data_IF_707801391900
#
_entry.id   IF_707801391900
#
_cell.length_a   1.000
_cell.length_b   1.000
_cell.length_c   1.000
_cell.angle_alpha   90.00
_cell.angle_beta   90.00
_cell.angle_gamma   90.00
#
_symmetry.space_group_name_H-M   'P 1'
#
loop_
_entity.id
_entity.type
_entity.pdbx_description
1 polymer ?
#
# COMPACT_ATOMS: atom_id res chain seq x y z
N UNK A 1 -3.91 -1.05 6.01
CA UNK A 1 -4.53 -2.15 5.65
C UNK A 1 -5.03 -1.65 4.04
N UNK A 2 -4.52 -3.16 3.25
CA UNK A 2 -5.51 -3.12 1.94
C UNK A 2 -5.95 -4.27 1.81
N UNK A 3 -7.37 -4.01 1.25
CA UNK A 3 -8.56 -5.38 0.78
C UNK A 3 -9.17 -4.80 0.09
N UNK A 4 -9.93 -5.44 -0.99
CA UNK A 4 -11.33 -5.74 -1.65
C UNK A 4 -12.17 -5.37 -1.29
N UNK A 5 -12.25 -5.32 0.64
CA UNK A 5 -13.96 -4.69 1.22
C UNK A 5 -14.15 -5.98 2.19
N UNK A 6 -15.10 -5.58 3.16
CA UNK A 6 -15.53 -6.70 4.00
C UNK A 6 -14.58 -7.61 4.72
N UNK A 7 -13.01 -7.62 4.74
CA UNK A 7 -12.39 -8.06 5.40
C UNK A 7 -12.04 -7.84 6.68
N UNK A 8 -12.83 -7.28 7.24
CA UNK A 8 -12.95 -6.76 8.50
C UNK A 8 -11.46 -6.25 9.62
N UNK A 9 -11.44 -5.32 8.38
CA UNK A 9 -10.52 -3.91 9.12
C UNK A 9 -10.87 -2.77 10.06
N UNK A 10 -12.52 -2.81 9.89
CA UNK A 10 -13.04 -1.74 10.96
C UNK A 10 -13.22 -2.44 11.95
N UNK A 11 -13.33 -3.89 12.18
CA UNK A 11 -13.18 -5.08 13.67
C UNK A 11 -11.37 -4.83 14.56
N UNK A 12 -10.83 -4.71 13.74
CA UNK A 12 -9.63 -4.66 14.05
C UNK A 12 -9.22 -3.18 14.90
N UNK A 13 -9.36 -2.29 14.03
CA UNK A 13 -9.60 -0.53 14.51
C UNK A 13 -10.62 -0.50 15.62
N UNK A 14 -11.96 -0.98 15.95
CA UNK A 14 -12.54 -1.43 16.85
C UNK A 14 -11.60 -1.69 18.32
N UNK A 15 -10.80 -2.70 18.28
CA UNK A 15 -10.52 -3.15 19.42
C UNK A 15 -9.29 -2.51 19.84
N UNK A 16 -8.64 -1.84 18.99
CA UNK A 16 -7.68 -0.17 19.54
C UNK A 16 -8.22 0.59 20.24
N UNK A 17 -10.15 1.07 19.17
CA UNK A 17 -10.22 2.19 19.93
C UNK A 17 -10.90 1.93 21.51
N UNK A 18 -11.07 0.87 21.56
CA UNK A 18 -11.67 0.47 22.76
C UNK A 18 -10.71 0.85 24.08
N UNK A 19 -8.78 1.01 23.89
CA UNK A 19 -8.26 1.07 24.98
C UNK A 19 -7.24 2.43 24.74
N UNK A 20 -6.91 2.47 23.21
CA UNK A 20 -5.94 3.67 23.03
C UNK A 20 -7.39 4.80 22.44
N UNK A 21 -6.19 5.95 22.38
CA UNK A 21 -7.03 6.94 22.03
C UNK A 21 -6.68 6.98 20.38
N UNK A 22 -7.77 6.66 19.50
CA UNK A 22 -7.82 6.60 18.59
C UNK A 22 -8.17 7.72 17.61
N UNK A 23 -7.90 8.49 16.62
CA UNK A 23 -8.44 10.01 15.94
C UNK A 23 -8.32 9.50 14.74
N UNK A 24 -9.70 9.61 13.90
CA UNK A 24 -9.46 9.39 12.53
C UNK A 24 -9.12 10.95 12.10
N UNK A 25 -8.32 10.99 10.89
CA UNK A 25 -7.49 11.64 10.11
C UNK A 25 -7.95 11.46 8.59
N UNK A 26 -8.84 12.76 8.07
CA UNK A 26 -8.17 13.10 6.59
C UNK A 26 -7.53 12.87 5.62
N UNK A 27 -6.73 12.02 5.04
CA UNK A 27 -5.51 11.92 4.53
C UNK A 27 -5.12 13.10 3.51
N UNK A 28 -6.49 13.11 2.56
CA UNK A 28 -6.44 14.14 1.49
C UNK A 28 -5.97 15.26 2.38
N UNK A 29 -7.07 15.95 3.22
CA UNK A 29 -6.59 17.32 4.22
C UNK A 29 -5.58 17.50 4.39
N UNK A 30 -4.34 16.39 4.50
CA UNK A 30 -3.07 17.20 5.29
C UNK A 30 -2.45 17.08 4.02
N UNK A 31 -2.91 16.76 2.71
CA UNK A 31 -2.16 16.96 1.30
C UNK A 31 -2.57 18.90 1.11
N UNK A 32 -3.39 19.21 1.60
CA UNK A 32 -4.19 20.30 1.08
C UNK A 32 -3.38 21.62 1.89
N UNK A 33 -3.23 22.36 1.59
CA UNK A 33 -2.20 24.08 1.58
C UNK A 33 -3.30 24.80 2.47
N UNK A 34 -3.24 25.54 3.66
CA UNK A 34 -3.15 26.46 4.23
C UNK A 34 -3.90 26.12 6.20
N UNK A 35 -5.20 26.80 6.27
CA UNK A 35 -5.76 26.36 7.69
C UNK A 35 -6.26 25.06 7.55
N UNK A 36 -6.94 24.43 6.45
CA UNK A 36 -7.23 22.84 6.57
C UNK A 36 -6.31 21.61 6.95
N UNK A 37 -5.28 21.96 6.17
CA UNK A 37 -4.17 20.87 6.58
C UNK A 37 -3.50 21.32 7.85
N UNK A 38 -3.59 22.37 8.52
CA UNK A 38 -3.08 22.71 9.63
C UNK A 38 -3.92 22.58 10.83
N UNK A 39 -5.59 22.81 10.52
CA UNK A 39 -6.56 21.55 11.37
C UNK A 39 -6.12 20.26 11.12
N UNK A 40 -5.98 19.65 10.63
CA UNK A 40 -6.11 17.66 9.98
C UNK A 40 -4.86 17.62 11.21
N UNK A 41 -3.75 18.70 10.70
CA UNK A 41 -2.36 17.76 12.26
C UNK A 41 -3.15 17.92 13.15
N UNK A 42 -3.78 18.79 13.54
CA UNK A 42 -4.55 18.49 15.03
C UNK A 42 -4.89 17.14 15.41
N UNK A 43 -5.19 16.26 14.68
CA UNK A 43 -5.54 14.85 15.10
C UNK A 43 -5.13 13.89 15.79
N UNK A 44 -3.78 14.57 15.47
CA UNK A 44 -2.28 13.63 16.02
C UNK A 44 -1.70 14.03 17.39
N UNK A 45 -2.18 15.30 17.79
CA UNK A 45 -1.83 15.74 18.68
C UNK A 45 -2.51 15.05 19.93
N UNK A 46 -2.10 14.25 21.09
CA UNK A 46 -2.51 13.17 22.11
C UNK A 46 -3.15 12.13 21.32
N UNK A 47 -3.10 11.48 20.39
CA UNK A 47 -3.36 10.16 19.86
C UNK A 47 -2.26 9.50 19.95
N UNK A 48 -2.78 8.05 20.01
CA UNK A 48 -2.29 6.83 20.00
C UNK A 48 -1.79 6.57 18.99
N UNK A 49 -3.19 6.49 17.83
CA UNK A 49 -3.46 6.13 16.49
C UNK A 49 -3.86 6.78 16.13
N UNK A 50 -3.74 7.60 14.95
CA UNK A 50 -3.98 8.43 13.75
C UNK A 50 -4.52 7.53 12.67
N UNK A 51 -5.93 7.47 12.68
CA UNK A 51 -6.22 6.77 11.40
C UNK A 51 -6.95 7.00 10.52
N UNK A 52 -6.87 6.96 9.18
CA UNK A 52 -7.46 7.57 7.85
C UNK A 52 -7.69 5.93 7.43
N UNK A 53 -9.39 6.28 7.48
CA UNK A 53 -10.14 5.15 6.53
C UNK A 53 -10.57 5.64 5.08
N UNK A 54 -10.21 4.72 4.32
CA UNK A 54 -10.88 4.63 2.92
C UNK A 54 -10.24 5.84 1.96
N UNK A 55 -8.74 5.56 2.43
CA UNK A 55 -7.51 6.44 1.96
C UNK A 55 -7.72 5.46 0.15
N UNK A 56 -7.65 6.62 -0.66
CA UNK A 56 -7.60 6.96 -1.98
C UNK A 56 -6.31 6.01 -2.31
N UNK A 57 -5.43 5.67 -3.52
CA UNK A 57 -4.48 5.51 -4.36
C UNK A 57 -3.06 6.54 -3.07
N UNK A 58 -2.42 5.55 -2.69
CA UNK A 58 -0.85 6.16 -2.03
C UNK A 58 0.02 6.61 -3.08
N UNK A 59 0.17 7.47 -3.53
CA UNK A 59 1.27 7.80 -4.36
C UNK A 59 3.05 8.65 -3.77
N UNK A 60 3.80 8.28 -4.31
CA UNK A 60 5.17 8.89 -4.32
C UNK A 60 5.11 10.11 -3.23
N UNK A 61 4.12 11.34 -4.13
CA UNK A 61 4.10 12.62 -3.52
C UNK A 61 3.24 12.52 -1.88
N UNK A 62 2.54 11.77 -1.41
CA UNK A 62 2.20 11.63 -0.28
C UNK A 62 3.39 10.50 1.23
N UNK A 63 3.97 9.89 0.27
CA UNK A 63 5.33 9.25 0.89
C UNK A 63 6.13 10.23 1.81
N UNK A 64 5.91 11.46 1.10
CA UNK A 64 6.73 12.52 2.01
C UNK A 64 6.01 13.17 3.62
N UNK A 65 4.30 12.55 3.21
CA UNK A 65 3.93 13.06 4.93
C UNK A 65 4.02 11.40 5.48
N UNK A 66 3.81 10.58 5.15
CA UNK A 66 4.21 9.24 5.66
C UNK A 66 5.87 9.64 6.25
N UNK A 67 6.54 9.78 5.50
CA UNK A 67 7.88 9.46 6.32
C UNK A 67 7.88 10.75 7.09
N UNK A 68 7.30 11.94 7.26
CA UNK A 68 7.32 13.12 8.49
C UNK A 68 6.37 11.91 9.43
N UNK A 69 5.49 11.90 9.23
CA UNK A 69 4.65 11.01 10.27
C UNK A 69 5.47 9.96 10.56
N UNK A 70 6.06 9.04 10.29
CA UNK A 70 6.60 8.03 11.08
C UNK A 70 7.99 8.72 11.60
N UNK A 71 8.90 9.16 11.13
CA UNK A 71 10.02 9.92 11.67
C UNK A 71 9.55 10.59 13.13
N UNK A 72 8.79 10.88 13.21
CA UNK A 72 8.50 11.57 14.67
C UNK A 72 8.37 12.99 14.51
N UNK A 73 8.70 13.49 13.62
CA UNK A 73 8.93 15.07 13.20
C UNK A 73 8.26 15.45 14.47
N UNK A 74 8.62 16.66 14.94
CA UNK A 74 8.02 18.10 15.19
C UNK A 74 7.15 18.43 14.21
N UNK A 75 5.60 19.08 14.45
CA UNK A 75 4.09 19.11 13.55
C UNK A 75 3.80 20.46 13.98
N UNK A 76 3.53 21.54 13.21
CA UNK A 76 2.68 22.25 13.37
C UNK A 76 1.50 22.15 13.35
N UNK A 77 0.32 22.45 14.45
CA UNK A 77 -1.30 22.42 13.93
C UNK A 77 -1.81 23.43 14.08
N UNK A 78 -2.98 23.81 13.95
CA UNK A 78 -3.80 25.04 14.11
C UNK A 78 -5.06 24.59 14.25
N UNK A 79 -5.61 24.58 15.67
CA UNK A 79 -7.19 24.48 16.04
C UNK A 79 -8.00 25.82 15.58
N UNK A 80 -9.92 25.00 15.01
CA UNK A 80 -9.99 26.09 15.01
C UNK A 80 -9.57 27.44 15.88
N UNK A 81 -9.66 28.86 16.03
CA UNK A 81 -10.12 29.55 16.66
C UNK A 81 -8.78 29.69 17.24
N UNK A 82 -7.76 29.04 17.49
CA UNK A 82 -6.54 28.86 17.93
C UNK A 82 -5.58 29.33 17.44
N UNK A 83 -4.22 29.91 17.91
CA UNK A 83 -3.06 30.16 17.92
C UNK A 83 -2.35 28.92 17.22
N UNK A 84 -1.27 28.93 16.03
CA UNK A 84 -0.75 27.73 15.67
C UNK A 84 0.07 27.36 16.30
N UNK A 85 0.29 25.74 17.06
CA UNK A 85 1.70 25.49 17.92
C UNK A 85 2.29 24.15 17.30
N UNK A 86 3.26 24.07 17.88
CA UNK A 86 4.42 22.46 17.13
C UNK A 86 4.03 22.06 18.31
N UNK A 87 4.22 20.52 17.74
CA UNK A 87 4.41 18.97 19.14
C UNK A 87 4.99 18.11 18.29
N UNK A 88 5.68 16.94 19.19
CA UNK A 88 6.06 16.64 18.55
C UNK A 88 5.10 14.87 18.56
N UNK A 89 5.16 14.74 17.21
CA UNK A 89 4.54 13.22 16.91
C UNK A 89 4.76 12.32 17.46
N UNK A 90 3.78 11.52 18.58
CA UNK A 90 3.88 10.12 18.90
C UNK A 90 2.83 9.30 18.50
N UNK A 91 2.26 9.75 17.68
CA UNK A 91 0.87 8.55 17.06
C UNK A 91 1.63 7.39 16.21
N UNK A 92 1.25 6.36 15.82
CA UNK A 92 1.15 5.66 14.62
C UNK A 92 0.02 6.35 13.91
N UNK A 93 0.50 5.90 12.75
CA UNK A 93 -0.51 6.40 11.14
C UNK A 93 -1.21 4.78 11.02
N UNK A 94 -2.26 4.92 10.66
CA UNK A 94 -2.95 3.60 10.34
C UNK A 94 -3.57 4.00 9.20
N UNK A 95 -3.48 3.80 7.92
CA UNK A 95 -3.96 4.06 6.85
C UNK A 95 -4.94 2.58 6.07
N UNK A 96 -5.88 2.74 5.83
CA UNK A 96 -7.24 1.91 5.21
C UNK A 96 -7.03 2.07 3.42
N UNK A 97 -7.30 1.24 3.10
CA UNK A 97 -7.44 1.12 1.66
C UNK A 97 -7.69 -0.12 1.14
N UNK A 98 -8.32 0.19 0.01
CA UNK A 98 -8.97 -0.85 -1.10
C UNK A 98 -7.53 -0.58 -2.38
N UNK A 99 -7.28 0.39 -2.50
CA UNK A 99 -6.66 1.29 -3.99
C UNK A 99 -4.96 0.77 -3.47
N UNK A 100 -4.42 0.48 -4.71
CA UNK A 100 -2.95 0.51 -4.78
C UNK A 100 -2.16 1.34 -3.96
N UNK A 101 -1.36 0.45 -3.50
CA UNK A 101 -0.28 1.36 -2.58
C UNK A 101 1.49 1.56 -3.52
N UNK A 102 1.68 2.49 -3.86
CA UNK A 102 2.97 2.99 -4.47
C UNK A 102 3.74 3.67 -3.35
N UNK A 103 4.65 2.90 -3.10
CA UNK A 103 5.82 3.40 -2.00
C UNK A 103 7.37 3.71 -2.90
N UNK A 104 7.03 3.88 -4.01
CA UNK A 104 8.50 4.44 -4.74
C UNK A 104 9.98 3.49 -4.32
N UNK A 105 10.44 3.12 -5.05
CA UNK A 105 11.83 2.86 -5.07
C UNK A 105 12.54 2.87 -4.18
N UNK A 106 12.50 4.37 -3.06
CA UNK A 106 13.33 4.60 -1.91
C UNK A 106 13.02 3.60 -0.54
N UNK A 107 14.28 3.19 -0.62
CA UNK A 107 14.26 2.48 0.82
C UNK A 107 14.47 2.80 2.43
N UNK A 108 14.02 4.46 1.88
CA UNK A 108 13.78 4.89 3.41
C UNK A 108 11.52 5.07 3.37
N UNK A 109 11.52 4.74 1.93
CA UNK A 109 9.70 4.18 2.03
C UNK A 109 9.24 2.87 3.11
N UNK A 110 9.83 1.53 2.38
CA UNK A 110 9.88 0.09 2.88
C UNK A 110 10.29 0.15 4.30
N UNK A 111 11.56 0.42 4.42
CA UNK A 111 11.60 0.38 6.05
C UNK A 111 10.91 1.29 7.00
N UNK A 112 10.16 2.15 6.61
CA UNK A 112 9.19 2.87 7.88
C UNK A 112 7.65 2.43 7.86
N UNK A 113 7.24 1.51 6.78
CA UNK A 113 6.11 1.29 6.04
C UNK A 113 5.47 0.16 6.50
N UNK A 114 4.80 -0.61 7.57
CA UNK A 114 4.47 -1.74 7.51
C UNK A 114 3.29 -2.03 6.67
N UNK A 115 3.07 -2.86 5.64
CA UNK A 115 1.98 -3.79 4.55
C UNK A 115 1.24 -4.33 5.29
N UNK A 116 -0.09 -4.49 5.54
CA UNK A 116 -0.82 -5.53 5.79
C UNK A 116 -1.61 -5.90 5.07
N UNK A 117 -1.55 -7.02 3.94
CA UNK A 117 -2.73 -7.11 3.13
C UNK A 117 -3.40 -8.30 4.06
N UNK A 118 -4.97 -8.18 3.52
CA UNK A 118 -5.92 -9.18 4.38
C UNK A 118 -6.19 -9.59 3.30
N UNK A 119 -6.71 -11.20 3.88
CA UNK A 119 -7.02 -12.14 2.94
C UNK A 119 -8.80 -11.61 2.45
N UNK A 120 -8.67 -11.50 0.93
CA UNK A 120 -9.84 -11.31 0.39
C UNK A 120 -11.05 -12.18 0.45
N UNK A 121 -12.21 -11.85 0.08
CA UNK A 121 -13.71 -12.01 0.51
C UNK A 121 -13.60 -13.30 -0.52
N UNK A 122 -13.74 -14.79 -0.34
CA UNK A 122 -13.87 -15.61 -1.36
C UNK A 122 -15.24 -15.13 -2.70
N UNK A 123 -15.30 -15.52 -3.70
CA UNK A 123 -16.40 -14.59 -4.88
C UNK A 123 -17.76 -15.41 -4.70
N UNK A 124 -18.14 -16.03 -3.92
CA UNK A 124 -18.86 -17.18 -3.90
C UNK A 124 -19.98 -16.96 -2.74
N UNK A 125 -18.88 -15.51 -1.44
CA UNK A 125 -19.35 -16.27 -0.41
C UNK A 125 -20.31 -14.69 -0.55
N UNK A 126 -21.48 -14.84 -0.01
CA UNK A 126 -22.31 -14.17 0.16
C UNK A 126 -22.49 -13.03 1.27
N UNK A 127 -23.16 -11.48 1.45
CA UNK A 127 -22.97 -10.86 2.58
C UNK A 127 -24.03 -11.46 3.90
N UNK A 128 -24.27 -12.33 4.10
CA UNK A 128 -24.80 -12.76 4.91
C UNK A 128 -24.09 -14.03 5.99
N UNK A 129 -23.28 -14.82 4.97
CA UNK A 129 -22.26 -15.59 5.24
C UNK A 129 -21.24 -15.05 5.64
N UNK A 130 -20.84 -13.92 5.10
CA UNK A 130 -19.90 -12.80 5.55
C UNK A 130 -20.40 -12.21 6.83
N UNK A 131 -21.21 -11.85 7.21
CA UNK A 131 -21.73 -11.49 8.33
C UNK A 131 -21.92 -12.49 9.65
N UNK A 132 -22.34 -13.72 9.87
CA UNK A 132 -22.09 -14.95 10.65
C UNK A 132 -20.49 -15.56 10.79
N UNK A 133 -20.10 -14.93 9.81
CA UNK A 133 -18.12 -15.06 10.37
C UNK A 133 -17.77 -14.46 10.66
N UNK A 134 -18.11 -13.08 10.74
CA UNK A 134 -17.92 -11.80 12.18
C UNK A 134 -18.49 -11.63 13.08
N UNK A 135 -19.68 -12.05 12.98
CA UNK A 135 -20.65 -11.21 14.03
C UNK A 135 -20.17 -11.96 15.25
N UNK A 136 -19.86 -13.26 15.53
CA UNK A 136 -18.92 -13.15 17.30
C UNK A 136 -18.05 -12.78 17.62
N UNK A 137 -17.18 -12.12 16.75
CA UNK A 137 -15.81 -11.50 16.74
C UNK A 137 -16.77 -9.78 17.14
N UNK A 138 -17.56 -9.49 16.36
CA UNK A 138 -18.55 -8.24 16.70
C UNK A 138 -18.99 -8.45 18.22
N UNK A 139 -19.63 -9.24 18.55
CA UNK A 139 -20.39 -9.17 19.39
C UNK A 139 -19.68 -9.53 20.92
N UNK A 140 -18.02 -10.13 20.39
CA UNK A 140 -16.61 -10.11 21.50
C UNK A 140 -16.65 -8.48 21.73
N UNK A 141 -15.86 -8.10 20.65
CA UNK A 141 -15.51 -6.73 20.68
C UNK A 141 -16.39 -5.44 21.18
N UNK A 142 -17.87 -5.30 21.05
CA UNK A 142 -18.50 -4.23 21.10
C UNK A 142 -19.86 -5.61 21.71
N UNK A 143 -19.66 -5.77 22.95
CA UNK A 143 -20.83 -6.61 23.10
C UNK A 143 -21.75 -5.91 23.90
N UNK A 144 -23.20 -5.70 23.01
CA UNK A 144 -24.53 -4.82 23.20
C UNK A 144 -24.25 -3.72 22.60
N UNK A 145 -23.18 -3.21 21.37
CA UNK A 145 -23.20 -1.86 20.38
C UNK A 145 -22.06 -1.02 21.75
N UNK A 146 -21.39 -1.59 22.87
CA UNK A 146 -20.42 -0.96 23.58
C UNK A 146 -19.11 -1.71 23.48
N UNK A 147 -18.24 -0.71 23.18
CA UNK A 147 -16.51 -1.48 23.20
C UNK A 147 -15.96 -2.12 23.62
N UNK A 148 -15.29 -3.14 24.33
CA UNK A 148 -15.32 -4.08 24.91
C UNK A 148 -13.76 -3.77 25.34
N UNK A 149 -13.00 -3.10 26.76
CA UNK A 149 -11.54 -3.13 27.09
C UNK A 149 -11.20 -4.30 27.38
N UNK A 150 -11.99 -5.08 27.80
CA UNK A 150 -11.26 -6.48 28.10
C UNK A 150 -10.95 -7.36 26.72
N UNK A 151 -11.73 -6.96 25.93
CA UNK A 151 -11.57 -7.87 24.38
C UNK A 151 -10.13 -7.51 24.13
N UNK A 152 -10.07 -6.06 24.08
CA UNK A 152 -8.85 -5.48 23.29
C UNK A 152 -7.67 -6.11 24.36
N UNK A 153 -7.77 -5.90 25.59
CA UNK A 153 -6.72 -6.45 26.54
C UNK A 153 -6.41 -7.83 26.39
N UNK A 154 -7.88 -8.66 26.17
CA UNK A 154 -7.55 -9.97 25.38
C UNK A 154 -6.25 -10.04 24.14
N UNK A 155 -6.77 -9.25 23.35
CA UNK A 155 -6.05 -9.25 21.83
C UNK A 155 -4.64 -8.52 21.94
N UNK A 156 -4.14 -7.78 23.03
CA UNK A 156 -2.97 -7.26 23.32
C UNK A 156 -2.09 -8.60 24.02
N UNK A 157 -2.73 -8.97 25.03
CA UNK A 157 -1.68 -10.04 25.75
C UNK A 157 -1.53 -11.59 24.34
N UNK A 158 -2.91 -11.78 23.77
CA UNK A 158 -2.37 -12.74 22.71
C UNK A 158 -1.18 -12.35 22.16
N UNK A 159 -1.16 -10.90 21.29
CA UNK A 159 -0.07 -10.82 20.57
C UNK A 159 1.08 -10.31 21.33
N UNK A 160 0.91 -10.13 22.71
CA UNK A 160 2.45 -10.24 22.73
C UNK A 160 3.34 -11.79 22.97
N UNK A 161 2.45 -13.02 23.71
CA UNK A 161 2.22 -14.27 23.66
C UNK A 161 3.03 -14.73 22.26
N UNK A 162 2.17 -14.40 21.14
CA UNK A 162 2.66 -14.85 19.85
C UNK A 162 4.17 -13.76 19.90
N UNK A 163 4.00 -12.50 20.11
CA UNK A 163 5.77 -11.79 19.83
C UNK A 163 7.06 -12.66 20.58
N UNK A 164 6.89 -13.30 21.65
CA UNK A 164 7.37 -14.28 22.93
C UNK A 164 7.92 -15.03 22.06
N UNK A 165 6.75 -15.93 21.21
CA UNK A 165 6.95 -17.37 20.87
C UNK A 165 7.66 -16.97 19.19
N UNK A 166 7.84 -16.02 18.77
CA UNK A 166 8.51 -15.72 17.33
C UNK A 166 9.95 -15.10 17.76
N UNK A 167 10.08 -15.37 18.96
CA UNK A 167 11.14 -14.04 19.96
C UNK A 167 11.44 -12.94 19.23
N UNK A 168 10.56 -12.74 19.04
CA UNK A 168 10.74 -10.95 18.75
C UNK A 168 11.17 -10.69 17.27
N UNK A 169 11.33 -11.46 16.50
CA UNK A 169 12.10 -11.27 14.90
C UNK A 169 10.58 -11.25 14.08
N UNK A 170 10.24 -10.11 14.57
CA UNK A 170 9.33 -9.53 13.65
C UNK A 170 10.28 -9.66 12.02
N UNK A 171 10.51 -10.81 11.38
CA UNK A 171 10.89 -10.92 9.87
C UNK A 171 9.28 -10.50 9.45
N UNK A 172 9.11 -9.11 8.94
CA UNK A 172 8.51 -8.78 7.77
C UNK A 172 8.52 -9.60 6.31
N UNK A 173 7.92 -10.81 6.49
CA UNK A 173 8.94 -11.91 5.26
C UNK A 173 8.01 -10.91 4.16
N UNK A 174 8.71 -10.60 2.88
CA UNK A 174 8.28 -9.87 1.55
C UNK A 174 6.61 -10.32 1.27
N UNK A 175 6.07 -11.07 1.98
CA UNK A 175 4.68 -11.16 1.39
C UNK A 175 3.98 -10.33 1.44
N UNK A 176 4.77 -8.71 1.09
CA UNK A 176 4.24 -7.74 1.05
C UNK A 176 4.21 -7.20 -0.26
N UNK A 177 5.54 -7.73 -1.20
CA UNK A 177 5.98 -7.16 -2.67
C UNK A 177 4.69 -8.43 -3.81
N UNK A 178 4.10 -9.48 -3.29
CA UNK A 178 3.05 -10.57 -3.73
C UNK A 178 2.22 -9.75 -4.31
N UNK A 179 1.34 -8.17 -3.48
CA UNK A 179 0.35 -8.36 -3.32
C UNK A 179 0.60 -6.77 -4.15
N UNK A 180 1.73 -6.30 -4.50
CA UNK A 180 1.70 -4.84 -5.47
C UNK A 180 1.43 -5.16 -6.83
N UNK A 181 0.57 -6.58 -7.01
CA UNK A 181 0.26 -6.49 -8.56
C UNK A 181 -0.90 -7.81 -8.55
N UNK A 182 -2.22 -7.44 -8.65
CA UNK A 182 -3.44 -8.81 -9.05
C UNK A 182 -3.04 -9.19 -10.33
N UNK A 183 -2.95 -10.18 -10.71
CA UNK A 183 -3.04 -10.28 -11.97
C UNK A 183 -4.31 -9.50 -12.69
N UNK A 184 -5.50 -9.22 -12.28
CA UNK A 184 -5.99 -8.14 -12.58
C UNK A 184 -5.88 -6.84 -12.61
N UNK A 185 -5.21 -6.58 -12.29
CA UNK A 185 -4.25 -5.42 -12.02
C UNK A 185 -2.61 -4.97 -13.53
N UNK A 186 -2.59 -6.12 -13.76
CA UNK A 186 -1.67 -6.18 -15.17
C UNK A 186 -2.33 -5.60 -16.65
N UNK A 187 -1.92 -4.67 -17.11
CA UNK A 187 -2.50 -4.82 -18.22
C UNK A 187 -1.78 -5.74 -19.04
N UNK A 188 -2.75 -5.66 -20.84
CA UNK A 188 -2.48 -7.00 -21.59
C UNK A 188 -0.80 -6.19 -22.41
N UNK A 189 -0.73 -5.47 -22.51
CA UNK A 189 0.88 -5.14 -22.71
C UNK A 189 1.69 -5.31 -21.72
N UNK A 190 1.59 -5.39 -20.46
CA UNK A 190 2.59 -5.82 -19.57
C UNK A 190 2.57 -7.12 -19.25
N UNK A 191 1.62 -8.05 -19.65
CA UNK A 191 1.72 -9.47 -19.46
C UNK A 191 2.68 -9.77 -20.54
N UNK A 192 2.23 -9.21 -21.87
CA UNK A 192 2.74 -9.71 -23.32
C UNK A 192 4.78 -9.33 -22.72
N UNK A 193 5.14 -8.29 -22.55
CA UNK A 193 6.16 -7.74 -22.27
C UNK A 193 6.59 -8.34 -21.31
N UNK A 194 6.44 -9.01 -20.10
CA UNK A 194 6.79 -10.28 -18.89
C UNK A 194 6.89 -11.50 -20.02
N UNK A 195 6.03 -12.09 -21.04
CA UNK A 195 6.15 -12.75 -21.21
C UNK A 195 7.23 -13.23 -22.26
N UNK A 196 7.36 -11.97 -23.00
CA UNK A 196 8.45 -11.70 -24.04
C UNK A 196 9.72 -11.64 -23.59
N UNK A 197 9.97 -11.25 -22.42
CA UNK A 197 11.14 -10.63 -21.79
C UNK A 197 11.71 -11.89 -21.00
N UNK A 198 10.71 -12.62 -20.58
CA UNK A 198 11.04 -14.36 -20.00
C UNK A 198 11.93 -15.13 -20.83
N UNK A 199 11.67 -14.76 -22.19
CA UNK A 199 12.27 -15.55 -23.40
C UNK A 199 14.01 -15.07 -23.65
N UNK A 200 13.89 -14.23 -23.52
CA UNK A 200 14.95 -13.22 -24.22
C UNK A 200 15.47 -11.98 -23.24
N UNK A 201 16.65 -11.90 -23.75
CA UNK A 201 17.59 -10.95 -22.45
C UNK A 201 17.05 -9.53 -23.04
N UNK A 202 16.60 -9.10 -24.19
CA UNK A 202 15.68 -7.90 -24.66
C UNK A 202 15.08 -8.23 -25.66
N UNK A 203 14.34 -7.03 -25.95
CA UNK A 203 13.63 -6.54 -27.51
C UNK A 203 14.01 -5.59 -28.05
N UNK A 204 13.85 -5.44 -29.33
CA UNK A 204 14.01 -3.96 -29.70
C UNK A 204 12.99 -3.43 -30.22
N UNK A 205 13.41 -1.91 -29.48
CA UNK A 205 12.16 -0.86 -29.50
C UNK A 205 11.04 -0.76 -30.57
N UNK A 206 12.22 -1.15 -31.52
CA UNK A 206 11.26 -0.78 -33.43
C UNK A 206 10.77 -2.68 -33.74
N UNK A 207 10.20 -3.49 -32.56
CA UNK A 207 9.72 -4.78 -32.98
C UNK A 207 8.32 -4.23 -33.49
N UNK A 208 8.18 -4.13 -34.84
CA UNK A 208 6.79 -4.23 -35.25
C UNK A 208 5.46 -4.91 -34.60
N UNK A 209 6.06 -6.13 -33.84
CA UNK A 209 4.64 -7.28 -33.22
C UNK A 209 4.51 -6.77 -32.29
N UNK A 210 5.69 -6.10 -31.20
CA UNK A 210 5.56 -5.78 -30.10
C UNK A 210 4.94 -4.50 -29.93
N UNK A 211 5.24 -3.79 -31.02
CA UNK A 211 4.48 -2.69 -30.79
C UNK A 211 2.98 -2.52 -31.42
N UNK A 212 2.44 -3.17 -32.31
CA UNK A 212 0.78 -3.56 -31.98
C UNK A 212 0.31 -4.01 -30.94
N UNK A 213 0.94 -4.69 -29.90
CA UNK A 213 0.41 -4.99 -28.43
C UNK A 213 0.42 -4.07 -27.54
N UNK A 214 1.50 -3.38 -27.70
CA UNK A 214 2.20 -2.17 -26.83
C UNK A 214 1.11 -1.08 -27.31
N UNK A 215 0.72 -0.70 -28.01
CA UNK A 215 -0.42 0.47 -28.46
C UNK A 215 -2.08 0.18 -28.05
N UNK A 216 -2.31 -0.76 -27.43
CA UNK A 216 -3.68 -1.08 -27.41
C UNK A 216 -3.84 -0.59 -25.91
N UNK A 217 -3.31 -0.54 -24.89
CA UNK A 217 -2.88 -0.01 -23.80
C UNK A 217 -2.59 1.67 -23.82
N UNK A 218 -1.43 2.28 -24.49
CA UNK A 218 -1.01 3.05 -24.66
C UNK A 218 -0.43 3.78 -25.98
N UNK A 219 -1.09 4.88 -25.86
CA UNK A 219 -0.51 5.57 -27.26
C UNK A 219 0.74 5.64 -27.62
N UNK A 220 1.42 5.44 -26.78
CA UNK A 220 2.92 5.40 -27.35
C UNK A 220 3.70 4.88 -25.89
N UNK A 221 4.84 3.87 -25.72
CA UNK A 221 5.95 3.86 -25.08
C UNK A 221 6.65 4.81 -24.56
N UNK A 222 6.74 5.85 -25.43
CA UNK A 222 7.36 7.67 -24.92
C UNK A 222 7.08 8.30 -24.05
N UNK A 223 5.65 8.09 -23.75
CA UNK A 223 5.28 8.76 -22.29
C UNK A 223 5.72 8.01 -21.44
N UNK A 224 5.75 9.55 -20.30
CA UNK A 224 6.21 8.81 -18.65
C UNK A 224 5.24 8.06 -18.17
N UNK A 225 3.38 8.17 -18.34
CA UNK A 225 3.44 7.33 -17.87
C UNK A 225 3.54 5.56 -17.95
N UNK A 226 4.22 5.51 -18.98
CA UNK A 226 4.28 3.91 -19.78
C UNK A 226 5.52 3.51 -19.09
N UNK A 227 6.97 4.40 -18.72
CA UNK A 227 7.70 3.99 -18.80
C UNK A 227 7.75 3.82 -16.98
N UNK A 228 6.73 4.93 -16.32
CA UNK A 228 6.73 4.54 -14.64
C UNK A 228 6.00 3.30 -14.29
N UNK A 229 4.65 2.69 -15.49
CA UNK A 229 4.21 1.49 -15.06
C UNK A 229 4.66 0.50 -15.47
N UNK A 230 6.02 0.80 -16.22
CA UNK A 230 6.63 -0.83 -16.63
C UNK A 230 7.86 -0.86 -15.42
N UNK A 231 8.39 0.33 -15.21
CA UNK A 231 9.31 0.19 -14.27
C UNK A 231 8.63 -0.26 -12.57
N UNK A 232 7.44 -0.13 -12.77
CA UNK A 232 6.58 -0.75 -11.49
C UNK A 232 6.88 -2.48 -11.12
N UNK A 233 6.97 -3.06 -12.85
CA UNK A 233 7.16 -4.37 -12.91
C UNK A 233 8.58 -4.98 -13.52
N UNK A 234 9.74 -4.01 -13.24
CA UNK A 234 10.54 -4.45 -13.24
C UNK A 234 10.95 -4.28 -14.69
N UNK A 235 10.48 -3.14 -15.66
CA UNK A 235 10.89 -4.02 -17.49
C UNK A 235 11.26 -2.00 -17.37
N UNK A 236 12.45 -1.81 -17.91
CA UNK A 236 13.08 -0.77 -18.38
C UNK A 236 12.39 -0.80 -20.17
N UNK A 237 11.94 0.75 -20.37
CA UNK A 237 11.70 0.24 -21.91
C UNK A 237 12.48 1.46 -22.47
N UNK A 238 12.59 1.67 -23.64
CA UNK A 238 13.34 2.57 -24.49
C UNK A 238 14.53 3.00 -23.88
N UNK A 239 15.52 2.22 -23.19
CA UNK A 239 16.90 2.15 -22.56
C UNK A 239 17.93 2.50 -24.24
N UNK A 240 19.05 2.82 -24.10
CA UNK A 240 20.15 2.30 -25.07
C UNK A 240 21.24 1.55 -24.56
N UNK A 241 21.27 0.83 -26.02
CA UNK A 241 22.24 -0.45 -25.30
C UNK A 241 23.75 -0.71 -26.59
N UNK A 242 24.25 -0.66 -26.15
CA UNK A 242 25.15 -0.98 -27.57
C UNK A 242 25.24 -2.58 -28.36
N UNK A 243 24.97 -2.46 -28.97
CA UNK A 243 24.45 -3.97 -29.50
C UNK A 243 25.65 -3.85 -30.82
N UNK A 244 26.21 -4.68 -31.36
CA UNK A 244 27.28 -5.51 -32.16
C UNK A 244 28.05 -3.97 -32.42
N UNK A 245 28.32 -2.98 -31.70
CA UNK A 245 28.69 -1.86 -31.84
C UNK A 245 27.88 -0.13 -32.46
N UNK A 246 26.76 -1.21 -32.33
CA UNK A 246 25.55 0.04 -32.82
C UNK A 246 24.68 0.21 -31.89
N UNK A 247 24.40 1.84 -30.98
CA UNK A 247 23.88 1.99 -30.17
C UNK A 247 22.19 2.04 -30.31
N UNK A 248 21.76 1.15 -29.66
CA UNK A 248 20.09 0.71 -30.06
C UNK A 248 19.37 0.54 -28.54
N UNK A 249 17.77 1.24 -29.33
CA UNK A 249 16.95 1.15 -28.48
C UNK A 249 16.29 -0.15 -28.00
N UNK A 250 16.68 -0.29 -26.94
CA UNK A 250 15.63 -2.07 -26.30
C UNK A 250 15.22 -1.98 -25.09
N UNK A 251 13.84 -2.79 -24.91
CA UNK A 251 13.28 -3.27 -24.09
C UNK A 251 13.96 -4.11 -23.36
N UNK A 252 14.31 -3.98 -21.75
CA UNK A 252 14.80 -4.85 -20.83
C UNK A 252 14.38 -4.87 -19.39
N UNK A 253 14.87 -5.98 -19.15
CA UNK A 253 14.54 -6.53 -17.50
C UNK A 253 15.60 -5.55 -17.38
N UNK A 254 14.88 -4.28 -16.37
CA UNK A 254 15.72 -3.00 -15.31
C UNK A 254 15.97 -3.61 -14.07
N UNK A 255 14.90 -4.49 -13.54
CA UNK A 255 14.78 -4.50 -11.90
C UNK A 255 14.24 -6.20 -11.83
N UNK A 256 15.38 -7.35 -12.01
CA UNK A 256 15.15 -8.91 -12.02
C UNK A 256 14.25 -8.91 -10.85
N UNK A 257 14.08 -8.42 -9.94
CA UNK A 257 13.51 -8.66 -8.01
C UNK A 257 12.08 -8.35 -8.73
N UNK A 258 11.67 -7.25 -9.24
CA UNK A 258 10.32 -6.96 -9.54
C UNK A 258 9.83 -7.66 -10.57
N UNK A 259 10.56 -7.92 -11.45
CA UNK A 259 10.54 -8.76 -12.46
C UNK A 259 9.49 -10.15 -12.93
N UNK A 260 10.61 -10.88 -11.70
CA UNK A 260 10.33 -12.54 -11.51
C UNK A 260 9.22 -12.36 -10.75
N UNK A 261 8.98 -11.33 -9.62
CA UNK A 261 7.40 -11.32 -8.59
C UNK A 261 6.42 -10.77 -9.70
N UNK A 262 6.52 -10.20 -10.57
CA UNK A 262 5.40 -9.94 -12.27
C UNK A 262 5.24 -11.38 -12.70
N UNK A 263 6.29 -11.91 -12.94
CA UNK A 263 6.57 -12.56 -13.88
C UNK A 263 5.57 -14.11 -13.20
N UNK A 264 5.97 -14.12 -11.73
CA UNK A 264 5.52 -15.39 -10.90
C UNK A 264 3.99 -15.73 -11.04
N UNK A 265 3.24 -14.25 -10.71
CA UNK A 265 1.69 -13.82 -10.92
C UNK A 265 1.33 -14.51 -12.42
N UNK A 266 1.77 -14.23 -13.45
CA UNK A 266 0.95 -15.05 -14.49
C UNK A 266 1.54 -16.31 -14.96
N UNK A 267 2.31 -16.81 -13.93
CA UNK A 267 2.43 -18.36 -14.06
C UNK A 267 1.91 -19.18 -13.06
N UNK A 268 1.11 -18.42 -12.19
CA UNK A 268 0.61 -19.73 -11.08
C UNK A 268 -0.90 -19.96 -11.73
N UNK A 269 -1.27 -19.92 -12.94
CA UNK A 269 -2.47 -20.42 -13.51
C UNK A 269 -1.83 -21.74 -14.50
#
# INVERSE_FOLDING_TARGET
>A
MKDFGRSGKGLFMTTFDALLQVNKVNFDALLSRGFESQNEWMNFYGADIAHANETGEITESMMRILRKIATGEVISGRGIGRNAFTFKNNAVLILDTNESVDTGEITANTTRTIKISLKDRPLNETDEERYQIFKPYWDFVQPNGKKSVAAAVSFLITSFEYLKEIGREFKFNDVTLKHYFSEDELTETQVNLLKALSRQNFIFAGDETLQKLIEQDYKSLRYKQAKDDMKKIGISINNQKWIDGVNTRVHNVGNPELFNMALDLINEE
#
